data_IF_792966210035
#
_entry.id   IF_792966210035
#
_cell.length_a   1.000
_cell.length_b   1.000
_cell.length_c   1.000
_cell.angle_alpha   90.00
_cell.angle_beta   90.00
_cell.angle_gamma   90.00
#
_symmetry.space_group_name_H-M   'P 1'
#
loop_
_entity.id
_entity.type
_entity.pdbx_description
1 polymer ?
#
# COMPACT_ATOMS: atom_id res chain seq x y z
N UNK A 1 1.07 -25.39 11.78
CA UNK A 1 1.08 -23.72 10.67
C UNK A 1 -0.23 -23.57 11.11
N UNK A 2 -0.93 -22.63 11.74
CA UNK A 2 -2.29 -21.86 11.53
C UNK A 2 -2.70 -21.44 10.14
N UNK A 3 -4.01 -21.51 9.69
CA UNK A 3 -4.20 -21.16 8.16
C UNK A 3 -3.78 -19.63 7.61
N UNK A 4 -3.54 -18.80 8.80
CA UNK A 4 -2.87 -17.45 8.24
C UNK A 4 -1.22 -17.67 7.90
N UNK A 5 -0.56 -18.59 8.60
CA UNK A 5 1.11 -18.84 7.94
C UNK A 5 1.14 -19.48 6.61
N UNK A 6 0.25 -20.06 6.25
CA UNK A 6 0.41 -21.33 5.13
C UNK A 6 -0.44 -20.22 3.69
N UNK A 7 -1.43 -18.85 4.29
CA UNK A 7 -1.44 -17.84 3.13
C UNK A 7 0.02 -16.74 3.09
N UNK A 8 -0.07 -16.51 3.45
CA UNK A 8 1.33 -15.80 4.15
C UNK A 8 2.35 -15.85 3.24
N UNK A 9 2.63 -17.29 3.54
CA UNK A 9 3.46 -18.50 2.61
C UNK A 9 3.40 -18.62 0.95
N UNK A 10 2.64 -18.21 0.76
CA UNK A 10 1.74 -18.62 -0.65
C UNK A 10 2.03 -17.02 -1.02
N UNK A 11 1.25 -16.02 -0.40
CA UNK A 11 1.74 -14.88 -1.07
C UNK A 11 3.25 -14.42 -0.91
N UNK A 12 3.97 -14.91 -0.36
CA UNK A 12 5.67 -14.99 -0.41
C UNK A 12 6.22 -15.35 -1.87
N UNK A 13 5.51 -16.49 -2.04
CA UNK A 13 5.97 -17.22 -3.72
C UNK A 13 5.18 -17.09 -4.85
N UNK A 14 3.71 -16.79 -4.83
CA UNK A 14 3.32 -17.03 -5.79
C UNK A 14 2.24 -15.51 -5.88
N UNK A 15 1.81 -15.55 -7.17
CA UNK A 15 0.73 -14.37 -7.11
C UNK A 15 -0.65 -14.68 -7.02
N UNK A 16 -1.42 -13.66 -6.21
CA UNK A 16 -2.67 -14.14 -6.30
C UNK A 16 -3.37 -14.11 -7.31
N UNK A 17 -4.33 -15.28 -7.39
CA UNK A 17 -5.77 -15.11 -8.62
C UNK A 17 -6.32 -13.57 -8.10
N UNK A 18 -6.70 -12.91 -9.10
CA UNK A 18 -7.48 -11.88 -9.22
C UNK A 18 -8.50 -11.98 -8.58
N UNK A 19 -9.68 -13.03 -8.82
CA UNK A 19 -10.49 -13.39 -8.23
C UNK A 19 -10.29 -13.77 -6.50
N UNK A 20 -9.72 -13.75 -6.59
CA UNK A 20 -9.20 -14.53 -5.12
C UNK A 20 -8.73 -13.38 -4.11
N UNK A 21 -8.30 -11.96 -4.73
CA UNK A 21 -7.44 -10.89 -4.34
C UNK A 21 -7.95 -10.54 -3.33
N UNK A 22 -8.87 -9.69 -3.31
CA UNK A 22 -9.85 -8.71 -2.51
C UNK A 22 -9.71 -9.77 -0.79
N UNK A 23 -10.57 -10.75 -1.41
CA UNK A 23 -10.63 -11.67 -0.21
C UNK A 23 -9.72 -12.16 0.84
N UNK A 24 -8.48 -12.45 0.35
CA UNK A 24 -7.08 -12.61 0.42
C UNK A 24 -6.39 -11.60 1.18
N UNK A 25 -6.86 -10.50 0.80
CA UNK A 25 -6.31 -9.07 1.52
C UNK A 25 -6.76 -8.60 2.61
N UNK A 26 -8.04 -8.98 2.54
CA UNK A 26 -8.99 -9.02 3.57
C UNK A 26 -8.44 -9.90 4.84
N UNK A 27 -7.80 -10.92 4.88
CA UNK A 27 -7.82 -11.57 5.82
C UNK A 27 -6.19 -11.23 5.82
N UNK A 28 -5.42 -11.24 5.20
CA UNK A 28 -3.84 -10.87 5.54
C UNK A 28 -3.94 -9.28 6.61
N UNK A 29 -4.33 -8.38 6.09
CA UNK A 29 -4.66 -7.12 6.46
C UNK A 29 -4.96 -7.09 8.20
N UNK A 30 -5.70 -8.17 8.47
CA UNK A 30 -6.46 -8.25 9.69
C UNK A 30 -8.22 -7.87 9.79
N UNK A 31 -8.80 -7.62 7.92
CA UNK A 31 -9.80 -7.58 7.82
C UNK A 31 -10.87 -8.02 8.48
N UNK A 32 -11.77 -9.30 7.69
CA UNK A 32 -12.09 -10.72 7.79
C UNK A 32 -11.25 -11.36 8.82
N UNK A 33 -11.97 -12.02 9.68
CA UNK A 33 -11.54 -12.80 10.46
C UNK A 33 -11.27 -13.96 9.81
N UNK A 34 -10.51 -15.69 10.23
CA UNK A 34 -10.09 -16.49 10.02
C UNK A 34 -11.49 -17.09 10.23
N UNK A 35 -11.91 -17.17 11.53
CA UNK A 35 -13.40 -17.77 11.59
C UNK A 35 -14.56 -17.55 11.77
N UNK A 36 -15.77 -18.02 10.79
CA UNK A 36 -16.78 -17.35 9.72
C UNK A 36 -17.90 -16.91 11.41
N UNK A 37 -18.01 -17.16 12.58
CA UNK A 37 -18.57 -17.04 13.60
C UNK A 37 -19.00 -15.76 14.09
N UNK A 38 -17.52 -14.77 13.77
CA UNK A 38 -17.72 -13.51 14.31
C UNK A 38 -17.37 -12.69 12.63
N UNK A 39 -17.90 -13.21 11.82
CA UNK A 39 -17.71 -12.36 10.37
C UNK A 39 -18.81 -11.20 9.89
N UNK A 40 -20.16 -12.22 10.28
CA UNK A 40 -21.37 -10.99 10.13
C UNK A 40 -21.18 -9.79 11.16
N UNK A 41 -20.86 -9.65 12.58
CA UNK A 41 -20.75 -8.42 13.29
C UNK A 41 -19.68 -7.66 13.41
N UNK A 42 -18.55 -8.17 12.66
CA UNK A 42 -17.45 -7.61 12.55
C UNK A 42 -17.52 -6.75 10.96
N UNK A 43 -18.45 -7.68 10.02
CA UNK A 43 -18.91 -6.67 9.04
C UNK A 43 -20.10 -5.40 9.00
N UNK A 44 -20.71 -5.64 10.07
CA UNK A 44 -21.40 -4.49 10.25
C UNK A 44 -21.22 -3.37 11.42
N UNK A 45 -19.74 -3.92 11.71
CA UNK A 45 -19.44 -2.61 12.82
C UNK A 45 -18.98 -1.93 11.91
N UNK A 46 -17.85 -2.51 10.73
CA UNK A 46 -16.81 -1.82 9.26
C UNK A 46 -18.24 -0.90 8.58
N UNK A 47 -19.02 -1.59 8.55
CA UNK A 47 -20.01 -0.61 7.55
C UNK A 47 -20.46 0.64 8.49
N UNK A 48 -20.34 0.07 9.86
CA UNK A 48 -21.59 1.59 10.32
C UNK A 48 -20.30 2.61 10.86
N UNK A 49 -19.17 1.87 11.48
CA UNK A 49 -18.07 2.85 11.14
C UNK A 49 -16.78 3.48 9.65
N UNK A 50 -17.19 2.80 8.69
CA UNK A 50 -16.97 3.51 7.59
C UNK A 50 -18.31 4.70 6.97
N UNK A 51 -19.54 4.01 7.55
CA UNK A 51 -20.81 5.28 7.44
C UNK A 51 -20.40 6.54 7.94
N UNK A 52 -20.11 6.58 9.57
CA UNK A 52 -19.74 7.81 10.20
C UNK A 52 -18.41 8.02 9.80
N UNK A 53 -17.84 7.77 9.08
CA UNK A 53 -16.74 8.71 8.72
C UNK A 53 -16.79 8.90 7.52
N UNK A 54 -17.29 8.54 6.66
CA UNK A 54 -17.91 9.02 5.15
C UNK A 54 -19.02 10.33 5.44
N UNK A 55 -20.14 10.42 6.52
CA UNK A 55 -20.79 11.45 6.34
C UNK A 55 -19.86 12.59 7.04
N UNK A 56 -18.92 12.13 8.05
CA UNK A 56 -18.03 13.16 8.57
C UNK A 56 -16.83 13.70 7.41
N UNK A 57 -17.22 13.71 6.18
CA UNK A 57 -15.84 14.29 5.41
C UNK A 57 -16.27 14.74 3.78
N UNK A 58 -15.55 15.42 3.24
CA UNK A 58 -15.42 16.10 1.95
C UNK A 58 -15.40 14.98 0.82
N UNK A 59 -16.14 15.06 -0.44
CA UNK A 59 -16.31 14.44 -1.28
C UNK A 59 -14.62 13.79 -2.35
N UNK A 60 -13.15 14.70 -2.14
CA UNK A 60 -12.94 14.96 -2.90
C UNK A 60 -11.58 13.80 -2.66
N UNK A 61 -11.26 13.80 -1.25
CA UNK A 61 -10.21 12.97 -0.74
C UNK A 61 -10.51 11.90 0.84
N UNK A 62 -11.91 11.41 0.22
CA UNK A 62 -12.69 10.43 1.14
C UNK A 62 -11.35 9.66 2.25
N UNK A 63 -11.13 8.56 1.41
CA UNK A 63 -10.28 7.57 2.28
C UNK A 63 -9.51 8.06 3.21
N UNK A 64 -8.46 8.96 2.50
CA UNK A 64 -7.27 9.55 3.26
C UNK A 64 -7.44 10.20 4.32
N UNK A 65 -8.93 11.02 4.08
CA UNK A 65 -9.09 11.92 5.37
C UNK A 65 -9.79 11.08 6.14
N UNK A 66 -10.99 10.65 5.91
CA UNK A 66 -11.13 9.14 6.83
C UNK A 66 -10.19 8.17 7.74
N UNK A 67 -9.18 7.82 7.30
CA UNK A 67 -7.99 7.62 7.76
C UNK A 67 -7.26 8.40 8.88
N UNK A 68 -7.34 9.61 8.38
CA UNK A 68 -6.85 10.39 9.37
C UNK A 68 -7.61 11.14 10.44
N UNK A 69 -8.80 10.97 10.27
CA UNK A 69 -9.43 10.94 11.73
C UNK A 69 -9.86 9.68 12.21
N UNK A 70 -9.52 8.29 11.74
CA UNK A 70 -9.83 7.48 12.91
C UNK A 70 -8.61 6.93 13.34
N UNK A 71 -7.38 7.60 13.06
CA UNK A 71 -5.86 8.01 13.58
C UNK A 71 -5.78 8.99 14.40
N UNK A 72 -6.89 9.70 14.99
CA UNK A 72 -6.67 10.82 15.12
C UNK A 72 -5.21 11.53 14.70
N UNK A 73 -5.19 11.95 13.57
CA UNK A 73 -4.08 12.24 13.38
C UNK A 73 -4.08 13.81 12.31
N UNK A 74 -5.46 13.82 11.95
CA UNK A 74 -6.59 14.97 11.62
C UNK A 74 -5.97 16.38 11.62
N UNK A 75 -5.17 17.24 11.40
CA UNK A 75 -4.65 18.71 11.52
C UNK A 75 -6.22 19.65 11.59
N UNK A 76 -6.17 20.48 11.58
CA UNK A 76 -7.01 21.71 11.39
C UNK A 76 -7.12 22.04 10.00
N UNK A 77 -5.64 22.32 9.47
CA UNK A 77 -5.49 22.57 8.49
C UNK A 77 -5.47 21.04 7.23
N UNK A 78 -6.29 20.93 6.75
CA UNK A 78 -6.51 19.26 6.45
C UNK A 78 -5.90 18.97 4.86
N UNK A 79 -6.62 19.89 4.18
CA UNK A 79 -6.29 19.59 2.69
C UNK A 79 -4.43 20.24 2.39
N UNK A 80 -4.17 20.95 3.68
CA UNK A 80 -2.26 21.16 3.59
C UNK A 80 -1.58 20.16 3.95
N UNK A 81 -2.12 19.50 4.87
CA UNK A 81 -2.07 17.94 5.11
C UNK A 81 -1.88 16.60 4.06
N UNK A 82 -2.78 17.32 3.16
CA UNK A 82 -2.89 15.97 2.92
C UNK A 82 -2.09 16.46 1.13
N UNK A 83 -1.51 17.72 1.13
CA UNK A 83 -0.35 17.85 0.17
C UNK A 83 1.49 17.34 0.30
N UNK A 84 1.09 17.34 1.23
CA UNK A 84 2.21 16.68 1.87
C UNK A 84 2.73 15.49 1.22
N UNK A 85 4.25 15.56 0.57
CA UNK A 85 4.82 13.94 -0.33
C UNK A 85 4.03 12.96 0.45
N UNK A 86 4.27 12.35 1.97
CA UNK A 86 3.78 11.40 2.69
C UNK A 86 2.48 11.16 1.95
N UNK A 87 1.26 11.59 2.18
CA UNK A 87 0.10 12.32 2.25
C UNK A 87 -0.38 11.71 0.38
N UNK A 88 0.67 12.62 -0.68
CA UNK A 88 0.75 12.41 -1.74
C UNK A 88 0.59 10.96 -2.52
N UNK A 89 1.57 10.82 -1.68
CA UNK A 89 2.44 9.29 -2.60
C UNK A 89 1.26 8.40 -1.70
N UNK A 90 0.82 8.18 -0.75
CA UNK A 90 -0.58 7.26 0.05
C UNK A 90 -1.96 7.69 -0.84
N UNK A 91 -2.38 8.95 -1.19
CA UNK A 91 -3.46 8.84 -1.80
C UNK A 91 -3.45 8.22 -3.34
N UNK A 92 -2.27 8.00 -4.08
CA UNK A 92 -2.21 8.09 -5.54
C UNK A 92 -2.22 6.11 -5.05
N UNK A 93 -1.90 5.37 -3.78
CA UNK A 93 -2.82 3.63 -3.10
C UNK A 93 -3.84 3.97 -3.69
N UNK A 94 -4.59 4.90 -3.16
CA UNK A 94 -6.24 4.99 -3.13
C UNK A 94 -6.54 5.17 -4.81
N UNK A 95 -6.22 5.24 -5.48
CA UNK A 95 -6.52 5.73 -7.12
C UNK A 95 -5.94 4.56 -7.44
N UNK A 96 -5.15 3.94 -7.30
CA UNK A 96 -4.53 2.24 -7.66
C UNK A 96 -5.43 1.21 -7.69
N UNK A 97 -5.56 1.38 -6.09
CA UNK A 97 -6.51 0.78 -5.34
C UNK A 97 -7.89 0.59 -5.90
N UNK A 98 -8.60 1.95 -6.52
CA UNK A 98 -10.10 1.94 -7.07
C UNK A 98 -9.90 1.40 -8.24
N UNK A 99 -8.67 1.53 -9.18
CA UNK A 99 -8.70 0.97 -10.57
C UNK A 99 -8.00 -1.08 -10.52
N UNK A 100 -7.64 -1.34 -9.49
CA UNK A 100 -7.41 -2.82 -9.32
C UNK A 100 -8.79 -3.16 -8.74
N UNK A 101 -9.44 -2.47 -8.37
CA UNK A 101 -10.65 -3.19 -7.42
C UNK A 101 -11.84 -2.84 -8.54
N UNK A 102 -11.55 -2.57 -9.97
CA UNK A 102 -12.88 -2.47 -10.59
C UNK A 102 -13.58 -1.40 -10.27
N UNK A 103 -13.27 -0.47 -9.59
CA UNK A 103 -14.50 0.29 -8.77
C UNK A 103 -15.20 0.92 -9.27
N UNK A 104 -16.83 0.09 -8.94
CA UNK A 104 -17.65 0.70 -8.91
C UNK A 104 -18.25 1.34 -7.76
N UNK A 105 -19.64 1.66 -8.28
CA UNK A 105 -20.09 2.65 -6.98
C UNK A 105 -20.96 1.78 -5.85
N UNK A 106 -20.41 0.27 -5.93
CA UNK A 106 -21.26 -0.29 -4.87
C UNK A 106 -20.70 -0.18 -3.21
N UNK A 107 -21.28 -0.06 -2.25
CA UNK A 107 -21.08 0.49 -1.61
C UNK A 107 -20.46 -0.63 -0.28
N UNK A 108 -21.08 -1.92 -1.00
CA UNK A 108 -20.21 -2.72 0.05
C UNK A 108 -18.37 -2.74 -0.55
N UNK A 109 -18.35 -2.53 -1.66
CA UNK A 109 -16.67 -2.25 -2.13
C UNK A 109 -16.15 -0.95 -1.79
N UNK A 110 -17.26 -0.16 -1.33
CA UNK A 110 -16.35 0.86 -1.17
C UNK A 110 -16.02 0.84 0.17
N UNK A 111 -16.54 0.28 1.00
CA UNK A 111 -16.56 -0.16 2.23
C UNK A 111 -14.92 -1.44 2.38
N UNK A 112 -14.90 -2.54 1.69
CA UNK A 112 -13.93 -3.20 1.40
C UNK A 112 -12.35 -2.19 0.71
N UNK A 113 -12.87 -1.20 0.18
CA UNK A 113 -11.76 -0.82 -0.55
C UNK A 113 -10.91 0.22 0.39
N UNK A 114 -12.03 0.97 1.22
CA UNK A 114 -11.57 1.69 2.93
C UNK A 114 -10.60 1.08 3.35
N UNK A 115 -11.47 -0.05 3.92
CA UNK A 115 -10.63 -1.44 5.03
C UNK A 115 -9.29 -1.38 4.25
N UNK A 116 -9.43 -2.11 3.06
CA UNK A 116 -8.01 -2.47 2.42
C UNK A 116 -7.10 -1.58 2.21
N UNK A 117 -7.48 -0.10 1.74
CA UNK A 117 -6.51 0.88 1.77
C UNK A 117 -5.82 1.29 3.05
N UNK A 118 -6.66 1.61 4.20
CA UNK A 118 -6.40 1.30 5.53
C UNK A 118 -5.10 0.46 6.17
N UNK A 119 -5.45 -1.18 5.49
CA UNK A 119 -4.79 -1.74 6.03
C UNK A 119 -3.01 -1.28 5.61
N UNK A 120 -3.30 -1.22 4.24
CA UNK A 120 -1.76 -0.67 3.77
C UNK A 120 -1.25 0.55 3.85
N UNK A 121 -2.40 1.36 4.33
CA UNK A 121 -1.47 2.69 4.85
C UNK A 121 -0.70 2.50 6.48
N UNK A 122 -1.24 1.74 7.15
CA UNK A 122 -1.01 1.71 8.16
C UNK A 122 0.56 0.33 8.20
N UNK A 123 0.77 -0.15 7.03
CA UNK A 123 1.96 -0.92 6.75
C UNK A 123 3.30 0.66 6.22
N UNK A 124 2.11 0.85 5.54
CA UNK A 124 3.49 2.23 5.11
C UNK A 124 4.17 3.18 5.99
N UNK A 125 2.84 3.26 7.29
CA UNK A 125 3.55 4.07 8.56
C UNK A 125 4.26 3.22 9.25
N UNK A 126 3.98 2.19 9.59
CA UNK A 126 4.88 1.09 10.39
C UNK A 126 6.66 1.17 9.56
N UNK A 127 6.21 1.09 8.29
CA UNK A 127 8.06 1.18 7.91
C UNK A 127 8.28 2.43 6.99
N UNK A 128 7.58 3.26 7.40
CA UNK A 128 8.09 4.76 6.81
C UNK A 128 9.62 5.16 7.65
N UNK A 129 9.17 4.90 9.17
CA UNK A 129 10.86 5.23 9.50
C UNK A 129 11.99 4.66 9.45
N UNK A 130 11.95 3.61 8.48
CA UNK A 130 12.97 2.57 8.25
C UNK A 130 13.34 3.00 6.72
N UNK A 131 12.32 3.57 5.80
CA UNK A 131 13.07 3.94 4.40
C UNK A 131 14.20 4.58 4.35
N UNK A 132 15.14 4.92 5.13
CA UNK A 132 16.26 5.79 4.64
C UNK A 132 17.23 4.11 4.85
N UNK A 133 16.79 3.10 5.89
CA UNK A 133 17.35 1.91 5.17
C UNK A 133 17.43 1.04 4.05
N UNK A 134 15.55 1.49 3.17
CA UNK A 134 15.49 0.84 2.18
C UNK A 134 16.39 1.83 1.24
N UNK A 135 16.46 2.81 1.09
CA UNK A 135 17.58 3.16 0.07
C UNK A 135 18.48 2.95 0.44
N UNK A 136 19.45 2.83 1.70
CA UNK A 136 20.93 2.07 1.24
C UNK A 136 21.01 0.55 0.53
N UNK A 137 20.13 -0.15 1.15
CA UNK A 137 19.88 -1.68 0.23
C UNK A 137 19.21 -1.32 -1.00
N UNK A 138 19.06 -0.40 -1.67
CA UNK A 138 18.49 -0.22 -2.72
C UNK A 138 20.12 -0.15 -3.75
N UNK A 139 20.99 0.90 -3.06
CA UNK A 139 22.27 1.36 -3.84
C UNK A 139 23.03 0.20 -3.92
N UNK A 140 22.82 -0.69 -2.73
CA UNK A 140 23.80 -1.64 -2.25
C UNK A 140 23.50 -2.85 -3.60
N UNK A 141 22.42 -2.94 -3.42
CA UNK A 141 21.71 -4.06 -4.27
C UNK A 141 21.93 -3.80 -5.81
N UNK A 142 21.69 -2.20 -6.02
CA UNK A 142 21.95 -2.21 -7.69
C UNK A 142 23.21 -1.85 -7.82
N UNK A 143 24.82 -1.75 -6.82
CA UNK A 143 25.73 -2.11 -7.19
C UNK A 143 26.18 -3.48 -7.39
N UNK A 144 25.26 -4.28 -6.80
CA UNK A 144 25.47 -5.76 -7.03
C UNK A 144 25.08 -6.36 -8.08
N UNK A 145 23.94 -5.40 -8.60
CA UNK A 145 22.91 -6.25 -9.97
C UNK A 145 23.64 -5.79 -11.05
N UNK A 146 23.87 -4.40 -10.72
CA UNK A 146 24.55 -3.47 -12.07
C UNK A 146 25.76 -2.28 -11.64
N UNK A 147 26.75 -2.68 -11.39
CA UNK A 147 28.12 -1.87 -10.91
C UNK A 147 28.20 -0.84 -12.05
N UNK A 148 28.05 -0.79 -13.52
CA UNK A 148 28.50 -0.33 -14.37
C UNK A 148 27.49 1.11 -14.05
N UNK A 149 25.93 0.94 -14.01
CA UNK A 149 24.63 1.67 -14.06
C UNK A 149 25.32 2.41 -12.63
N UNK A 150 24.91 1.80 -11.83
CA UNK A 150 24.98 2.72 -10.26
C UNK A 150 26.40 3.34 -9.93
N UNK A 151 27.82 2.93 -10.81
CA UNK A 151 28.47 4.30 -10.65
C UNK A 151 28.44 5.07 -11.84
N UNK A 152 27.88 4.94 -13.01
CA UNK A 152 27.45 6.13 -13.77
C UNK A 152 26.72 7.10 -13.51
N UNK A 153 25.38 6.26 -12.42
CA UNK A 153 24.56 7.31 -11.46
C UNK A 153 25.10 8.04 -10.80
N UNK A 154 26.08 7.46 -9.87
CA UNK A 154 26.94 8.22 -8.71
C UNK A 154 28.17 9.46 -9.31
N UNK A 155 28.61 8.88 -10.40
CA UNK A 155 28.92 9.40 -11.39
C UNK A 155 28.32 11.07 -12.03
N UNK A 156 27.06 11.08 -12.15
CA UNK A 156 26.04 12.15 -12.24
C UNK A 156 25.31 12.81 -11.16
N UNK A 157 25.95 12.02 -10.06
CA UNK A 157 25.22 12.74 -8.83
C UNK A 157 23.90 12.44 -8.63
N UNK A 158 22.61 11.64 -9.62
CA UNK A 158 21.73 11.09 -9.80
C UNK A 158 20.86 10.40 -9.16
N UNK A 159 22.06 9.55 -8.08
CA UNK A 159 21.29 8.76 -7.47
C UNK A 159 20.15 9.41 -6.09
N UNK A 160 20.80 10.69 -5.96
CA UNK A 160 19.97 11.41 -4.58
C UNK A 160 18.51 12.23 -5.38
N UNK A 161 18.62 12.14 -6.54
CA UNK A 161 17.60 12.83 -7.46
C UNK A 161 16.44 11.96 -7.77
N UNK A 162 16.55 10.53 -7.78
CA UNK A 162 15.78 9.89 -7.80
C UNK A 162 14.56 9.88 -7.05
N UNK A 163 13.39 9.58 -6.75
CA UNK A 163 12.36 9.87 -6.52
C UNK A 163 11.77 8.46 -5.39
N UNK A 164 12.63 7.90 -4.61
CA UNK A 164 13.17 6.43 -3.69
C UNK A 164 11.88 6.37 -2.81
N UNK A 165 11.48 8.16 -2.00
CA UNK A 165 10.56 8.18 -1.18
C UNK A 165 9.23 8.40 -1.78
N UNK A 166 9.03 8.90 -2.90
CA UNK A 166 7.91 8.83 -3.76
C UNK A 166 7.53 7.31 -4.13
N UNK A 167 8.52 6.35 -4.75
CA UNK A 167 8.49 4.47 -4.85
C UNK A 167 7.72 3.98 -3.91
N UNK A 168 8.55 4.35 -2.53
CA UNK A 168 8.28 3.23 -1.55
C UNK A 168 7.12 4.38 -0.78
N UNK A 169 6.62 5.16 -0.16
CA UNK A 169 5.50 5.58 0.38
C UNK A 169 4.52 5.20 -0.67
N UNK A 170 4.96 5.42 -1.69
CA UNK A 170 3.52 5.01 -2.81
C UNK A 170 2.89 3.27 -3.35
N UNK A 171 4.38 2.65 -3.02
CA UNK A 171 4.35 1.45 -2.98
C UNK A 171 4.48 1.06 -4.27
N UNK A 172 4.94 2.33 -5.43
CA UNK A 172 5.39 2.42 -6.56
C UNK A 172 3.61 2.58 -7.50
N UNK A 173 2.85 2.64 -6.41
CA UNK A 173 0.95 3.83 -7.69
C UNK A 173 1.79 4.41 -8.22
N UNK A 174 0.87 4.49 -9.31
CA UNK A 174 1.14 5.75 -10.10
C UNK A 174 2.41 5.53 -10.99
N UNK A 175 3.18 4.77 -10.42
CA UNK A 175 4.71 4.79 -11.55
C UNK A 175 4.49 3.51 -12.04
N UNK A 176 4.16 2.42 -11.36
CA UNK A 176 3.63 1.02 -12.39
C UNK A 176 2.05 0.62 -12.66
N UNK A 177 2.16 0.09 -13.84
CA UNK A 177 0.79 -0.29 -14.06
C UNK A 177 -0.19 -0.87 -13.26
N UNK A 178 -1.16 -0.20 -12.56
CA UNK A 178 -2.48 -0.96 -11.89
C UNK A 178 -2.92 -2.42 -12.13
N UNK A 179 -2.32 -2.86 -13.37
CA UNK A 179 -2.25 -4.34 -13.91
C UNK A 179 -1.00 -5.46 -13.06
N UNK A 180 -0.41 -4.49 -12.66
CA UNK A 180 1.39 -4.99 -12.49
C UNK A 180 1.72 -5.18 -10.78
N UNK A 181 1.12 -4.04 -10.34
CA UNK A 181 1.47 -3.66 -9.26
C UNK A 181 0.53 -4.90 -8.29
N UNK A 182 -0.63 -5.02 -8.53
CA UNK A 182 -1.14 -5.60 -7.11
C UNK A 182 -0.16 -7.32 -7.10
N UNK A 183 0.49 -7.87 -7.63
CA UNK A 183 1.93 -8.60 -7.65
C UNK A 183 2.67 -8.14 -6.87
N UNK A 184 3.02 -6.51 -6.40
CA UNK A 184 3.89 -6.13 -5.46
C UNK A 184 3.25 -5.80 -4.50
N UNK A 185 1.76 -5.36 -3.90
CA UNK A 185 0.86 -5.74 -3.02
C UNK A 185 0.70 -6.79 -2.15
N UNK A 186 0.71 -7.88 -3.45
CA UNK A 186 0.42 -9.29 -2.20
C UNK A 186 1.66 -9.58 -1.11
N UNK A 187 2.70 -9.04 -1.80
CA UNK A 187 3.55 -9.01 -0.88
C UNK A 187 4.14 -8.04 0.57
N UNK A 188 3.24 -7.10 0.02
CA UNK A 188 3.17 -5.77 1.41
C UNK A 188 2.03 -6.16 2.29
N UNK A 189 1.17 -7.05 1.41
CA UNK A 189 -0.41 -7.14 2.60
C UNK A 189 0.40 -8.62 3.59
N UNK A 190 1.53 -9.05 3.06
CA UNK A 190 2.31 -9.80 4.41
C UNK A 190 3.06 -9.54 5.43
N UNK A 191 3.42 -7.73 5.05
CA UNK A 191 4.51 -6.96 5.77
C UNK A 191 5.88 -7.19 5.28
N UNK A 192 5.98 -7.62 3.76
CA UNK A 192 7.45 -7.67 2.97
C UNK A 192 7.33 -6.79 2.47
N UNK A 193 7.70 -5.56 2.91
CA UNK A 193 7.92 -4.30 1.99
C UNK A 193 9.13 -4.06 1.50
N UNK A 194 9.91 -4.87 2.12
CA UNK A 194 11.18 -5.37 1.35
C UNK A 194 11.64 -5.40 0.01
N UNK A 195 10.79 -6.31 -0.80
CA UNK A 195 10.11 -6.24 -1.85
C UNK A 195 10.50 -4.97 -2.91
N UNK A 196 9.97 -4.37 -2.33
CA UNK A 196 10.67 -2.54 -2.66
C UNK A 196 11.72 -2.31 -3.03
N UNK A 197 12.76 -3.04 -2.71
CA UNK A 197 14.32 -2.77 -3.38
C UNK A 197 14.32 -2.94 -4.21
N UNK A 198 14.36 -4.78 -4.12
CA UNK A 198 14.26 -5.29 -5.46
C UNK A 198 13.28 -4.64 -6.89
N UNK A 199 11.76 -4.34 -6.68
CA UNK A 199 11.25 -3.35 -7.70
C UNK A 199 11.51 -2.41 -8.30
N UNK A 200 12.45 -1.63 -7.28
CA UNK A 200 13.35 -0.31 -7.67
C UNK A 200 14.68 -0.33 -8.63
N UNK A 201 15.03 -1.78 -8.19
CA UNK A 201 16.66 -1.81 -8.38
C UNK A 201 16.12 -2.62 -9.95
N UNK A 202 14.52 -3.36 -10.11
CA UNK A 202 14.87 -3.75 -11.20
C UNK A 202 14.15 -2.75 -12.51
N UNK A 203 13.33 -1.44 -11.39
CA UNK A 203 12.83 -0.40 -12.51
C UNK A 203 14.32 0.25 -13.25
N UNK A 204 15.31 0.51 -12.33
CA UNK A 204 16.29 1.20 -12.72
C UNK A 204 17.26 0.15 -13.77
N UNK A 205 17.32 -0.76 -13.97
CA UNK A 205 18.02 -1.74 -14.34
C UNK A 205 17.15 -2.05 -16.42
N UNK A 206 15.88 -1.72 -16.06
CA UNK A 206 15.26 -2.13 -17.41
C UNK A 206 15.47 -0.86 -18.44
#
# INVERSE_FOLDING_TARGET
>A
MTGTAKLKYFCLRFTVPVTHRNFVWKLLLGITPIYTESDKFIAKQRKMEFHDLRETTKPHQVYLTMWLLRTRRAKIEMTTQLETPLFRSMNRMAESLWHIMEGDQNYDNMVDMYWILRGFLDHIENFHNDIRKLFECTFTLLDKEDTDLYKHLLKLDALNNIPFDDWFCSCFAGTISNTSIPKIWDKIAVGAYKILIYVAVNYLII
#
